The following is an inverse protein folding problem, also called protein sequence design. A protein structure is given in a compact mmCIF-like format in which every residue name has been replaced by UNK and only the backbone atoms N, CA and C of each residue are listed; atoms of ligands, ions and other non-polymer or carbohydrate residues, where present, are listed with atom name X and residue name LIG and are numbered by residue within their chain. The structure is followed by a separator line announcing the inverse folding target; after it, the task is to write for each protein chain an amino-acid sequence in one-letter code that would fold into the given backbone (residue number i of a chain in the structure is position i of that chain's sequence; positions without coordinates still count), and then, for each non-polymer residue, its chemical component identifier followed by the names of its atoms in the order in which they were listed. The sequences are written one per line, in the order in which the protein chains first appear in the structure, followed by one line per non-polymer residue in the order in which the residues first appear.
data_IF_045849618593
#
_entry.id   IF_045849618593
#
_cell.length_a   1.000
_cell.length_b   1.000
_cell.length_c   1.000
_cell.angle_alpha   90.00
_cell.angle_beta   90.00
_cell.angle_gamma   90.00
#
_symmetry.space_group_name_H-M   'P 1'
#
loop_
_entity.id
_entity.type
_entity.pdbx_description
1 polymer ?
#
# COMPACT_ATOMS: atom_id res chain seq x y z
N UNK A 1 12.48 16.54 6.12
CA UNK A 1 12.38 15.16 5.52
C UNK A 1 12.63 15.16 4.07
N UNK A 2 13.79 14.48 3.54
CA UNK A 2 14.75 14.07 2.18
C UNK A 2 13.22 14.07 0.97
N UNK A 3 13.16 14.44 -0.01
CA UNK A 3 12.04 13.82 -1.05
C UNK A 3 12.56 12.20 -1.12
N UNK A 4 11.92 11.62 -1.68
CA UNK A 4 12.28 10.36 -2.15
C UNK A 4 13.08 10.32 -3.19
N UNK A 5 13.80 9.57 -3.82
CA UNK A 5 14.50 9.35 -4.68
C UNK A 5 14.00 8.55 -5.90
N UNK A 6 14.90 8.80 -7.24
CA UNK A 6 14.00 8.47 -8.20
C UNK A 6 13.53 6.85 -8.76
N UNK A 7 14.13 6.18 -7.74
CA UNK A 7 14.01 4.57 -7.71
C UNK A 7 12.57 4.04 -6.58
N UNK A 8 12.54 5.25 -5.25
CA UNK A 8 11.32 5.01 -5.10
C UNK A 8 9.73 5.26 -5.76
N UNK A 9 10.00 6.47 -6.95
CA UNK A 9 9.44 7.10 -7.65
C UNK A 9 8.82 6.46 -8.82
N UNK A 10 9.68 5.20 -9.19
CA UNK A 10 9.48 4.80 -10.25
C UNK A 10 8.97 3.23 -10.02
N UNK A 11 9.46 2.77 -8.62
CA UNK A 11 8.25 1.65 -7.94
C UNK A 11 7.04 2.09 -7.94
N UNK A 12 6.85 3.58 -7.31
CA UNK A 12 5.53 3.98 -6.65
C UNK A 12 4.66 3.68 -8.42
N UNK A 13 5.11 5.07 -9.53
CA UNK A 13 4.39 4.57 -10.79
C UNK A 13 4.13 3.48 -11.45
N UNK A 14 5.12 2.47 -11.40
CA UNK A 14 4.85 1.07 -11.97
C UNK A 14 3.80 0.11 -11.19
N UNK A 15 3.53 0.42 -9.67
CA UNK A 15 2.99 -0.22 -8.53
C UNK A 15 1.51 0.54 -9.13
N UNK A 16 1.57 1.88 -9.29
CA UNK A 16 0.35 2.53 -9.40
C UNK A 16 -0.80 2.39 -10.67
N UNK A 17 -0.03 2.17 -11.81
CA UNK A 17 -0.52 2.17 -12.86
C UNK A 17 -0.72 0.61 -13.40
N UNK A 18 -0.37 -0.54 -12.75
CA UNK A 18 -0.75 -1.76 -13.03
C UNK A 18 -1.92 -1.96 -12.44
N UNK A 19 -1.94 -1.62 -10.97
CA UNK A 19 -3.24 -1.62 -10.13
C UNK A 19 -4.30 -1.03 -10.78
N UNK A 20 -3.98 0.47 -10.99
CA UNK A 20 -4.89 1.03 -11.76
C UNK A 20 -5.77 0.42 -13.01
N UNK A 21 -4.53 0.04 -14.12
CA UNK A 21 -5.37 -0.71 -14.92
C UNK A 21 -5.86 -1.92 -14.90
N UNK A 22 -5.40 -2.55 -13.59
CA UNK A 22 -6.28 -4.13 -13.32
C UNK A 22 -7.88 -3.41 -12.56
N UNK A 23 -8.07 -2.38 -11.89
CA UNK A 23 -9.29 -1.74 -11.55
C UNK A 23 -9.95 -1.96 -12.82
N UNK A 24 -9.68 -0.92 -13.92
CA UNK A 24 -10.34 -0.06 -14.91
C UNK A 24 -10.65 -1.58 -16.25
N UNK A 25 -9.75 -2.59 -16.24
CA UNK A 25 -9.94 -3.67 -16.83
C UNK A 25 -11.08 -4.83 -16.46
N UNK A 26 -11.58 -4.83 -14.96
CA UNK A 26 -12.33 -5.30 -14.74
C UNK A 26 -13.49 -4.53 -13.70
N UNK A 27 -13.35 -3.38 -14.57
CA UNK A 27 -14.61 -2.75 -13.90
C UNK A 27 -14.93 -3.02 -12.26
N UNK A 28 -13.94 -2.70 -11.69
CA UNK A 28 -13.84 -2.41 -10.44
C UNK A 28 -14.58 -1.28 -9.79
N UNK A 29 -14.56 -1.24 -8.67
CA UNK A 29 -15.08 -0.17 -7.78
C UNK A 29 -14.00 0.39 -6.81
N UNK A 30 -12.72 -0.23 -6.71
CA UNK A 30 -12.04 0.16 -6.21
C UNK A 30 -11.14 1.13 -6.69
N UNK A 31 -10.51 2.01 -6.12
CA UNK A 31 -10.03 3.56 -6.58
C UNK A 31 -8.02 3.11 -6.11
N UNK A 32 -7.17 3.84 -6.43
CA UNK A 32 -5.70 3.57 -6.51
C UNK A 32 -5.24 5.05 -6.46
N UNK A 33 -4.74 5.25 -5.33
CA UNK A 33 -3.94 6.90 -4.94
C UNK A 33 -2.52 6.69 -4.83
N UNK A 34 -1.85 7.55 -5.45
CA UNK A 34 -0.26 7.12 -4.81
C UNK A 34 -0.11 8.90 -4.24
N UNK A 35 0.86 8.68 -3.32
CA UNK A 35 1.25 9.83 -2.61
C UNK A 35 1.35 10.97 -2.94
N UNK A 36 1.17 12.57 -2.88
CA UNK A 36 0.68 12.37 -1.60
C UNK A 36 -0.97 12.43 -1.34
N UNK A 37 -1.43 11.60 -0.64
CA UNK A 37 -2.93 11.73 -0.23
C UNK A 37 -3.22 11.08 1.03
N UNK A 38 -3.88 11.57 1.76
CA UNK A 38 -3.94 11.76 3.16
C UNK A 38 -5.53 10.58 3.82
N UNK A 39 -5.21 9.73 4.60
CA UNK A 39 -5.52 9.05 5.14
C UNK A 39 -5.78 9.06 6.72
N UNK A 40 -7.02 9.13 6.88
CA UNK A 40 -7.17 9.41 8.17
C UNK A 40 -8.12 8.46 8.98
N UNK A 41 -7.10 7.10 8.97
CA UNK A 41 -7.18 5.94 9.57
C UNK A 41 -8.39 5.97 10.91
N UNK A 42 -8.29 6.71 11.62
CA UNK A 42 -9.15 6.78 12.46
C UNK A 42 -10.68 7.11 12.20
N UNK A 43 -10.97 7.99 11.12
CA UNK A 43 -11.32 8.69 10.50
C UNK A 43 -12.36 9.98 11.57
N UNK A 44 -10.82 10.52 12.05
CA UNK A 44 -10.93 11.82 12.84
C UNK A 44 -10.44 12.82 11.77
N UNK A 45 -10.60 13.74 12.33
CA UNK A 45 -10.21 15.50 11.39
C UNK A 45 -8.56 15.97 11.49
N UNK A 46 -7.99 15.27 12.16
CA UNK A 46 -6.82 15.95 13.10
C UNK A 46 -5.80 14.59 13.03
N UNK A 47 -5.72 13.67 12.82
CA UNK A 47 -4.18 13.31 12.79
C UNK A 47 -4.55 11.76 10.68
N UNK A 48 -3.19 11.94 10.09
CA UNK A 48 -4.09 11.49 8.91
C UNK A 48 -2.41 10.85 8.33
N UNK A 49 -1.99 9.51 7.88
CA UNK A 49 -0.85 9.45 7.14
C UNK A 49 -1.06 9.80 5.95
N UNK A 50 0.07 9.52 5.36
CA UNK A 50 0.20 9.58 3.72
C UNK A 50 0.69 8.62 2.98
N UNK A 51 0.50 6.92 2.93
CA UNK A 51 0.93 5.99 2.17
C UNK A 51 1.30 6.53 0.97
N UNK A 52 2.19 5.60 0.49
CA UNK A 52 3.00 6.12 -0.75
C UNK A 52 2.10 5.24 -1.79
N UNK A 53 1.32 4.22 -1.76
CA UNK A 53 -0.14 3.59 -2.46
C UNK A 53 -1.17 3.39 -1.62
N UNK A 54 -2.32 4.07 -1.61
CA UNK A 54 -3.58 3.60 -1.28
C UNK A 54 -4.34 2.75 -2.17
N UNK A 55 -5.25 1.56 -1.57
CA UNK A 55 -5.96 1.39 -2.83
C UNK A 55 -7.55 1.09 -1.88
N UNK A 56 -8.68 1.95 -2.19
CA UNK A 56 -9.82 2.18 -1.33
C UNK A 56 -11.11 1.75 -2.41
N UNK A 57 -12.14 0.36 -1.51
CA UNK A 57 -12.51 -0.24 -2.34
C UNK A 57 -14.06 0.09 -1.67
N UNK A 58 -13.84 0.99 -1.07
CA UNK A 58 -15.33 1.77 -0.46
C UNK A 58 -15.53 3.13 -0.49
N UNK A 59 -16.05 3.67 -1.78
CA UNK A 59 -15.89 5.06 -2.30
C UNK A 59 -16.77 6.00 -1.55
N UNK A 60 -17.49 5.54 -0.40
CA UNK A 60 -17.95 6.32 0.80
C UNK A 60 -17.13 6.97 1.70
N UNK A 61 -15.86 6.54 1.96
CA UNK A 61 -14.77 6.81 2.45
C UNK A 61 -14.27 7.44 1.90
N UNK A 62 -14.31 8.39 0.83
CA UNK A 62 -13.57 8.91 -0.10
C UNK A 62 -14.36 10.49 0.01
N UNK A 63 -13.83 11.98 0.63
CA UNK A 63 -13.70 13.09 0.14
C UNK A 63 -12.67 13.96 -0.95
N UNK A 64 -12.88 15.18 -0.72
CA UNK A 64 -11.89 15.68 -1.43
C UNK A 64 -10.73 16.13 -0.14
N UNK A 65 -10.79 15.82 0.81
CA UNK A 65 -9.28 15.72 1.82
C UNK A 65 -8.45 14.48 1.53
N UNK A 66 -9.06 13.39 1.38
CA UNK A 66 -8.58 11.91 1.35
C UNK A 66 -9.71 10.67 1.71
N UNK A 67 -9.02 9.67 2.31
CA UNK A 67 -10.21 8.69 2.94
C UNK A 67 -10.11 8.50 4.30
N UNK A 68 -11.27 8.66 4.76
CA UNK A 68 -11.58 8.44 6.22
C UNK A 68 -12.24 7.03 6.26
N UNK A 69 -11.14 6.59 6.78
CA UNK A 69 -10.82 4.97 7.38
C UNK A 69 -10.25 4.73 6.59
N UNK A 70 -9.79 3.20 6.99
CA UNK A 70 -9.12 2.30 6.40
C UNK A 70 -9.20 1.77 5.28
N UNK A 71 -8.18 2.23 4.22
CA UNK A 71 -7.76 1.32 3.40
C UNK A 71 -7.95 0.18 2.69
N UNK A 72 -7.93 -0.35 1.70
CA UNK A 72 -8.31 -2.02 1.37
C UNK A 72 -6.33 -2.82 1.96
N UNK A 73 -5.70 -2.03 1.22
CA UNK A 73 -4.18 -2.63 0.89
C UNK A 73 -3.61 -0.84 0.73
N UNK A 74 -2.26 -1.05 1.53
CA UNK A 74 -1.23 -0.10 1.50
C UNK A 74 -0.09 -0.37 1.40
N UNK A 75 0.74 0.30 -0.12
CA UNK A 75 1.96 -0.02 -0.27
C UNK A 75 2.82 0.91 -0.01
N UNK A 76 3.87 0.59 0.95
CA UNK A 76 5.31 1.90 0.85
C UNK A 76 6.53 1.06 0.43
N UNK A 77 7.39 2.21 -0.17
CA UNK A 77 8.61 1.56 -0.44
C UNK A 77 9.25 1.88 0.60
N UNK A 78 10.36 1.61 0.72
CA UNK A 78 11.24 2.06 1.95
C UNK A 78 12.13 2.80 1.08
N UNK A 79 12.46 4.12 2.22
CA UNK A 79 13.62 4.66 1.53
C UNK A 79 15.08 4.55 2.61
N UNK A 80 16.30 5.19 2.44
CA UNK A 80 17.61 4.76 2.81
C UNK A 80 17.05 5.11 4.76
N UNK A 81 16.80 5.73 4.74
CA UNK A 81 16.44 6.63 6.12
C UNK A 81 15.29 5.37 6.85
N UNK A 82 14.65 5.06 6.97
CA UNK A 82 13.55 4.23 7.06
C UNK A 82 14.56 2.90 8.13
N UNK A 83 13.76 3.58 9.38
CA UNK A 83 14.08 1.97 10.56
C UNK A 83 13.07 1.17 10.22
N UNK A 84 13.51 -0.08 10.99
CA UNK A 84 12.98 -1.46 11.05
C UNK A 84 12.08 -1.16 12.06
N UNK A 85 12.05 -0.54 13.00
CA UNK A 85 11.28 0.23 14.15
C UNK A 85 9.71 0.27 13.50
N UNK A 86 9.72 1.66 12.69
CA UNK A 86 8.97 2.27 11.59
C UNK A 86 7.59 1.68 11.15
N UNK A 87 8.33 0.39 10.61
CA UNK A 87 7.39 -0.82 9.77
C UNK A 87 6.79 -1.63 11.18
N UNK A 88 6.71 -1.69 12.13
CA UNK A 88 6.42 -2.48 13.20
C UNK A 88 5.09 -1.83 13.68
N UNK A 89 5.38 -0.44 14.32
CA UNK A 89 4.51 0.66 14.71
C UNK A 89 4.08 0.65 13.51
N UNK A 90 3.67 0.77 12.18
CA UNK A 90 2.78 1.33 11.06
C UNK A 90 2.00 -0.34 10.56
N UNK A 91 2.51 -1.44 10.72
CA UNK A 91 2.13 -3.11 10.48
C UNK A 91 0.74 -2.96 11.62
N UNK A 92 1.55 -2.83 13.01
CA UNK A 92 0.81 -2.62 14.20
C UNK A 92 -1.02 -1.58 13.95
N UNK A 93 -0.62 -0.22 13.42
CA UNK A 93 -1.97 0.52 13.29
C UNK A 93 -2.27 -0.12 11.98
N UNK A 94 -1.82 -0.39 11.14
CA UNK A 94 -2.77 -0.35 10.25
C UNK A 94 -3.68 -1.71 10.07
N UNK A 95 -3.23 -2.80 10.66
CA UNK A 95 -3.74 -4.13 11.23
C UNK A 95 -4.86 -3.65 12.51
N UNK A 96 -4.92 -2.86 13.05
CA UNK A 96 -5.33 -2.45 14.03
C UNK A 96 -7.11 -1.45 13.50
N UNK A 97 -6.54 -0.73 12.93
CA UNK A 97 -7.46 0.25 11.87
C UNK A 97 -8.27 -0.57 11.04
N UNK A 98 -8.07 -1.75 10.38
CA UNK A 98 -8.95 -2.25 9.96
C UNK A 98 -8.21 -2.57 8.04
N UNK A 99 -7.23 -1.99 7.95
CA UNK A 99 -6.55 -2.69 6.64
C UNK A 99 -6.58 -3.92 6.30
N UNK A 100 -6.56 -4.42 5.54
CA UNK A 100 -6.75 -5.62 4.51
C UNK A 100 -5.22 -6.31 4.01
N UNK A 101 -4.90 -5.66 3.52
CA UNK A 101 -3.56 -6.06 3.29
C UNK A 101 -2.03 -5.01 3.08
N UNK A 102 -1.01 -5.36 3.44
CA UNK A 102 -0.02 -4.48 3.69
C UNK A 102 1.44 -5.01 3.03
N UNK A 103 1.89 -3.92 2.25
CA UNK A 103 3.02 -4.63 1.52
C UNK A 103 4.49 -3.86 1.75
N UNK A 104 5.57 -3.97 1.58
CA UNK A 104 6.67 -2.85 2.38
C UNK A 104 7.83 -3.44 1.00
N UNK A 105 8.01 -2.77 0.14
CA UNK A 105 8.73 -2.71 -0.51
C UNK A 105 10.40 -1.96 -0.77
N UNK A 106 11.39 -3.01 -0.16
CA UNK A 106 12.52 -2.39 -0.02
C UNK A 106 13.33 -2.53 -1.33
N UNK A 107 13.54 -1.34 -1.58
CA UNK A 107 14.63 -1.24 -3.34
C UNK A 107 16.02 -1.91 -2.76
N UNK A 108 16.57 -1.71 -1.92
CA UNK A 108 18.21 -1.82 -1.20
C UNK A 108 17.96 -3.48 -1.21
N UNK A 109 16.86 -3.76 -0.75
CA UNK A 109 17.20 -5.72 -0.58
C UNK A 109 17.01 -6.36 -1.53
N UNK A 110 15.67 -5.71 -2.35
CA UNK A 110 14.75 -5.91 -3.06
C UNK A 110 14.23 -7.09 -2.74
N UNK A 111 13.49 -6.98 -2.04
CA UNK A 111 12.51 -7.53 -1.08
C UNK A 111 11.40 -7.18 -0.86
N UNK A 112 10.12 -7.42 -1.18
CA UNK A 112 8.63 -7.32 -0.89
C UNK A 112 8.21 -8.11 0.39
N UNK A 113 8.00 -7.27 1.31
CA UNK A 113 6.65 -8.34 2.38
C UNK A 113 5.57 -8.10 2.26
N UNK A 114 5.22 -9.27 2.06
CA UNK A 114 3.03 -9.05 1.89
C UNK A 114 2.70 -9.17 3.23
N UNK A 115 2.00 -8.69 3.79
CA UNK A 115 0.69 -8.57 4.76
C UNK A 115 -0.34 -8.98 4.49
N UNK A 116 -1.06 -10.47 4.81
CA UNK A 116 -2.41 -10.48 4.28
C UNK A 116 -2.92 -10.26 6.28
N UNK A 117 -3.60 -8.73 6.37
CA UNK A 117 -3.93 -8.77 7.52
C UNK A 117 -5.32 -9.36 7.83
N UNK A 118 -5.90 -10.07 6.68
CA UNK A 118 -7.10 -10.43 7.61
C UNK A 118 -7.18 -11.99 8.05
N UNK A 119 -5.74 -12.27 7.81
CA UNK A 119 -5.20 -13.35 8.63
C UNK A 119 -4.28 -13.32 9.95
N UNK A 120 -4.29 -13.87 10.47
CA UNK A 120 -3.51 -13.58 12.06
C UNK A 120 -1.84 -13.82 11.72
N UNK A 121 -1.86 -14.46 10.48
CA UNK A 121 -0.47 -15.60 10.47
C UNK A 121 0.28 -14.85 9.24
N UNK A 122 1.39 -14.25 8.79
CA UNK A 122 2.16 -14.71 8.04
C UNK A 122 2.30 -13.42 7.01
N UNK A 123 3.77 -12.75 7.04
CA UNK A 123 4.27 -11.89 6.30
C UNK A 123 4.91 -13.02 5.50
N UNK A 124 4.44 -13.13 3.90
CA UNK A 124 5.56 -13.65 2.97
C UNK A 124 6.58 -12.91 2.26
N UNK A 125 7.68 -13.20 1.84
CA UNK A 125 8.75 -12.26 1.31
C UNK A 125 8.60 -13.03 -0.26
N UNK A 126 9.30 -11.76 -0.85
CA UNK A 126 8.97 -12.31 -1.99
C UNK A 126 10.18 -11.40 -2.66
N UNK A 127 11.08 -11.67 -4.09
CA UNK A 127 12.19 -10.95 -4.78
C UNK A 127 11.40 -10.06 -5.70
N UNK A 128 12.24 -9.46 -5.98
CA UNK A 128 11.54 -8.12 -7.46
C UNK A 128 11.04 -9.29 -8.78
N UNK A 129 12.01 -10.57 -8.40
CA UNK A 129 11.59 -11.13 -9.91
C UNK A 129 10.55 -11.93 -9.60
N UNK A 130 10.00 -12.06 -8.44
CA UNK A 130 8.95 -12.69 -8.44
C UNK A 130 7.54 -12.37 -9.06
N UNK A 131 6.86 -13.79 -9.22
CA UNK A 131 4.68 -13.21 -9.32
C UNK A 131 4.59 -13.28 -8.42
N UNK A 132 3.74 -11.84 -7.59
CA UNK A 132 3.35 -12.15 -6.08
C UNK A 132 1.88 -11.78 -6.61
N UNK A 133 1.12 -13.09 -5.85
CA UNK A 133 -0.38 -12.90 -5.80
C UNK A 133 -0.82 -11.73 -4.95
N UNK A 134 -1.25 -11.37 -4.94
CA UNK A 134 -1.91 -9.63 -4.37
C UNK A 134 -3.31 -10.46 -3.69
N UNK A 135 -3.66 -10.51 -2.07
CA UNK A 135 -4.19 -10.72 -1.51
C UNK A 135 -6.00 -10.66 -1.33
N UNK A 136 -6.23 -9.36 -1.54
CA UNK A 136 -7.94 -8.76 -2.16
C UNK A 136 -7.91 -9.01 -3.53
N UNK A 137 -7.18 -8.98 -4.10
CA UNK A 137 -7.49 -9.36 -5.71
C UNK A 137 -7.18 -10.75 -6.47
N UNK A 138 -8.33 -11.83 -6.64
CA UNK A 138 -8.03 -13.20 -6.89
C UNK A 138 -7.09 -13.18 -8.43
N UNK A 139 -7.24 -12.54 -9.23
CA UNK A 139 -6.94 -12.46 -10.66
C UNK A 139 -5.83 -11.36 -10.40
N UNK A 140 -5.00 -10.69 -9.83
CA UNK A 140 -4.19 -10.07 -9.74
C UNK A 140 -2.66 -10.19 -8.91
N UNK A 141 -1.96 -10.31 -10.04
CA UNK A 141 -0.29 -10.99 -9.88
C UNK A 141 0.46 -9.68 -10.39
N UNK A 142 1.48 -9.47 -9.41
CA UNK A 142 2.22 -8.31 -9.63
C UNK A 142 3.60 -8.80 -9.64
N UNK A 143 4.37 -8.50 -10.89
CA UNK A 143 5.93 -8.41 -10.72
C UNK A 143 6.38 -6.79 -11.00
N UNK A 144 7.69 -6.58 -10.29
CA UNK A 144 7.50 -5.40 -9.42
C UNK A 144 8.88 -4.95 -11.42
N UNK A 145 9.92 -5.91 -11.66
CA UNK A 145 10.08 -6.24 -12.67
C UNK A 145 10.20 -5.19 -14.25
#
# INVERSE_FOLDING_TARGET
MAPPNRIHQKIVMNFSAKIHDYIQNNHGSCKVYPAPFAVFLNADDKTYVEPDISVICDPSTLDDRGCNGAPDWIIEVASSGTKRIDYGIKLFKYRSAGVREYWIVNPLTKIVNVFDLEKEELSDQYRFDDDIQVCIYDNLVINIT
#
